data_IF_603901400826
#
_entry.id   IF_603901400826
#
_cell.length_a   1.000
_cell.length_b   1.000
_cell.length_c   1.000
_cell.angle_alpha   90.00
_cell.angle_beta   90.00
_cell.angle_gamma   90.00
#
_symmetry.space_group_name_H-M   'P 1'
#
loop_
_entity.id
_entity.type
_entity.pdbx_description
1 polymer ?
#
# COMPACT_ATOMS: atom_id res chain seq x y z
N UNK A 1 -9.01 45.89 5.58
CA UNK A 1 -9.05 45.22 4.38
C UNK A 1 -9.68 44.43 3.40
N UNK A 2 -10.05 44.83 2.87
CA UNK A 2 -10.72 43.36 1.51
C UNK A 2 -10.28 42.81 1.11
N UNK A 3 -10.20 41.18 1.10
CA UNK A 3 -9.26 40.48 0.55
C UNK A 3 -10.05 40.54 -0.93
N UNK A 4 -9.26 40.19 -2.00
CA UNK A 4 -9.85 40.34 -3.48
C UNK A 4 -10.23 39.03 -3.58
N UNK A 5 -11.59 38.68 -4.50
CA UNK A 5 -11.82 37.35 -4.50
C UNK A 5 -10.82 36.47 -5.56
N UNK A 6 -10.23 35.25 -4.69
CA UNK A 6 -9.41 34.55 -5.61
C UNK A 6 -10.28 33.78 -6.98
N UNK A 7 -9.43 33.64 -8.01
CA UNK A 7 -9.97 33.22 -8.96
C UNK A 7 -10.13 31.72 -9.30
N UNK A 8 -11.30 31.46 -10.09
CA UNK A 8 -11.80 30.21 -10.05
C UNK A 8 -10.59 28.93 -10.16
N UNK A 9 -11.09 28.04 -9.62
CA UNK A 9 -9.63 27.09 -9.49
C UNK A 9 -9.74 26.17 -10.86
N UNK A 10 -9.04 25.87 -11.09
CA UNK A 10 -8.77 25.14 -13.12
C UNK A 10 -9.28 23.53 -13.04
N UNK A 11 -10.02 23.41 -13.92
CA UNK A 11 -10.05 21.68 -13.17
C UNK A 11 -8.68 20.67 -13.53
N UNK A 12 -8.59 19.79 -13.10
CA UNK A 12 -7.54 19.03 -12.83
C UNK A 12 -7.87 17.61 -12.38
N UNK A 13 -7.15 17.16 -13.42
CA UNK A 13 -7.37 15.47 -13.25
C UNK A 13 -5.99 14.48 -13.17
N UNK A 14 -6.29 13.77 -11.65
CA UNK A 14 -5.04 12.64 -11.58
C UNK A 14 -5.22 11.37 -13.25
N UNK A 15 -3.88 11.64 -13.53
CA UNK A 15 -4.08 10.56 -14.66
C UNK A 15 -3.26 8.99 -14.19
N UNK A 16 -2.69 9.22 -13.60
CA UNK A 16 -1.52 8.15 -13.36
C UNK A 16 -0.63 8.56 -12.08
N UNK A 17 -0.40 7.36 -11.16
CA UNK A 17 1.15 7.39 -10.49
C UNK A 17 1.95 6.76 -11.61
N UNK A 18 3.24 7.13 -11.58
CA UNK A 18 4.20 6.88 -12.31
C UNK A 18 5.05 6.11 -11.62
N UNK A 19 5.89 4.73 -11.91
CA UNK A 19 6.91 4.11 -10.82
C UNK A 19 7.96 4.12 -12.36
N UNK A 20 9.58 4.26 -12.11
CA UNK A 20 10.49 4.77 -12.06
C UNK A 20 10.82 2.99 -12.24
N UNK A 21 11.30 2.24 -13.29
CA UNK A 21 12.27 1.09 -13.15
C UNK A 21 13.26 1.24 -14.31
N UNK A 22 14.28 0.01 -14.32
CA UNK A 22 15.54 -0.44 -15.01
C UNK A 22 14.78 -0.94 -16.27
N UNK A 23 13.45 -1.12 -17.06
CA UNK A 23 12.70 -1.46 -17.69
C UNK A 23 11.28 -1.15 -17.53
N UNK A 24 11.12 -0.38 -18.50
CA UNK A 24 9.12 -0.13 -18.15
C UNK A 24 8.66 -0.98 -18.81
N UNK A 25 9.02 -1.83 -19.56
CA UNK A 25 7.61 -2.80 -20.51
C UNK A 25 7.74 -4.07 -19.41
N UNK A 26 9.04 -4.49 -18.93
CA UNK A 26 8.92 -5.82 -18.19
C UNK A 26 8.06 -4.85 -16.51
N UNK A 27 7.86 -4.06 -16.07
CA UNK A 27 7.52 -4.01 -14.99
C UNK A 27 5.75 -3.70 -15.63
N UNK A 28 5.72 -3.19 -16.54
CA UNK A 28 4.33 -3.39 -17.17
C UNK A 28 3.78 -4.01 -17.44
N UNK A 29 3.99 -5.51 -17.67
CA UNK A 29 3.74 -6.74 -18.27
C UNK A 29 3.97 -7.39 -16.55
N UNK A 30 3.95 -7.24 -15.77
CA UNK A 30 4.24 -7.70 -14.33
C UNK A 30 2.59 -7.06 -13.48
N UNK A 31 2.42 -5.80 -14.16
CA UNK A 31 1.67 -5.37 -13.43
C UNK A 31 -0.02 -5.55 -14.11
N UNK A 32 -0.23 -5.85 -15.74
CA UNK A 32 -0.81 -5.77 -16.48
C UNK A 32 -1.19 -7.81 -16.05
N UNK A 33 -0.04 -8.53 -15.64
CA UNK A 33 -0.73 -9.93 -14.94
C UNK A 33 -1.90 -9.94 -13.89
N UNK A 34 -0.60 -9.13 -13.09
CA UNK A 34 -1.28 -9.19 -11.86
C UNK A 34 -2.31 -8.61 -11.71
N UNK A 35 -2.72 -7.46 -11.98
CA UNK A 35 -4.27 -6.47 -11.79
C UNK A 35 -4.96 -6.55 -13.17
N UNK A 36 -5.19 -7.46 -14.31
CA UNK A 36 -5.48 -7.73 -15.59
C UNK A 36 -5.50 -6.14 -16.45
N UNK A 37 -5.61 -5.55 -15.73
CA UNK A 37 -5.18 -3.65 -16.59
C UNK A 37 -4.57 -4.15 -18.09
N UNK A 38 -5.39 -3.89 -18.93
CA UNK A 38 -4.76 -3.39 -20.52
C UNK A 38 -3.69 -2.21 -20.44
N UNK A 39 -2.72 -1.98 -21.21
CA UNK A 39 -1.96 -0.90 -22.23
C UNK A 39 -2.62 0.11 -22.76
N UNK A 40 -2.23 0.63 -22.62
CA UNK A 40 -3.38 2.50 -23.25
C UNK A 40 -2.47 2.82 -24.33
N UNK A 41 -0.73 3.00 -23.44
CA UNK A 41 0.08 3.36 -24.43
C UNK A 41 1.16 2.64 -24.05
N UNK A 42 2.05 2.98 -25.33
CA UNK A 42 3.61 1.95 -25.24
C UNK A 42 4.21 2.58 -26.25
N UNK A 43 5.42 3.33 -25.66
CA UNK A 43 6.62 3.60 -25.48
C UNK A 43 7.72 2.86 -25.63
N UNK A 44 9.24 3.32 -26.03
CA UNK A 44 10.51 2.76 -25.67
C UNK A 44 10.32 2.53 -24.40
N UNK A 45 10.61 3.44 -23.63
CA UNK A 45 10.97 3.64 -22.82
C UNK A 45 9.74 3.98 -21.39
N UNK A 46 8.23 4.29 -22.02
CA UNK A 46 7.24 4.14 -21.23
C UNK A 46 5.92 3.38 -21.58
N UNK A 47 5.19 3.00 -20.38
CA UNK A 47 4.11 1.67 -20.90
C UNK A 47 3.29 2.73 -19.78
N UNK A 48 1.72 2.97 -20.02
CA UNK A 48 0.61 2.89 -19.37
C UNK A 48 -0.36 2.43 -18.95
N UNK A 49 -1.07 1.52 -18.02
CA UNK A 49 -2.16 0.45 -18.04
C UNK A 49 -3.27 1.96 -17.11
N UNK A 50 -4.48 1.26 -17.80
CA UNK A 50 -5.85 1.54 -16.84
C UNK A 50 -6.60 0.29 -16.76
N UNK A 51 -7.36 1.09 -15.20
CA UNK A 51 -8.20 -0.45 -14.83
C UNK A 51 -9.72 -0.17 -15.79
N UNK A 52 -10.28 -1.14 -15.76
CA UNK A 52 -11.33 -1.19 -16.77
C UNK A 52 -12.50 -0.26 -16.80
N UNK A 53 -12.53 0.07 -15.16
CA UNK A 53 -13.76 0.67 -14.70
C UNK A 53 -13.55 2.18 -14.79
N UNK A 54 -12.62 2.38 -15.55
CA UNK A 54 -11.54 4.09 -15.94
C UNK A 54 -10.78 4.57 -14.51
N UNK A 55 -10.77 5.97 -14.40
CA UNK A 55 -9.89 6.25 -13.01
C UNK A 55 -8.60 6.34 -13.74
N UNK A 56 -7.77 6.75 -12.49
CA UNK A 56 -6.14 6.83 -12.03
C UNK A 56 -5.30 5.26 -12.71
N UNK A 57 -4.21 5.61 -13.85
CA UNK A 57 -3.78 4.76 -13.78
C UNK A 57 -2.48 3.88 -12.86
N UNK A 58 -1.82 3.34 -13.19
CA UNK A 58 -0.14 2.94 -12.94
C UNK A 58 0.08 3.54 -14.37
N UNK A 59 1.66 4.29 -14.79
CA UNK A 59 2.63 4.05 -15.68
C UNK A 59 3.84 3.88 -15.25
N UNK A 60 4.68 3.24 -16.02
CA UNK A 60 5.69 3.02 -15.58
C UNK A 60 7.10 3.93 -17.01
N UNK A 61 8.54 4.06 -16.29
CA UNK A 61 9.28 4.51 -16.98
C UNK A 61 10.72 4.02 -16.77
N UNK A 62 11.23 3.98 -17.71
CA UNK A 62 12.96 3.54 -17.84
C UNK A 62 13.51 4.33 -17.41
N UNK A 63 14.21 4.43 -15.69
CA UNK A 63 15.12 5.17 -15.34
C UNK A 63 15.97 4.43 -15.60
N UNK A 64 17.55 4.75 -15.89
CA UNK A 64 19.04 4.02 -15.43
C UNK A 64 19.47 4.47 -14.56
N UNK A 65 19.34 5.19 -13.81
CA UNK A 65 20.05 5.73 -12.52
C UNK A 65 18.82 4.72 -11.25
N UNK A 66 17.74 4.15 -11.72
CA UNK A 66 17.41 3.63 -10.73
C UNK A 66 17.69 2.47 -9.93
N UNK A 67 17.13 2.77 -8.57
CA UNK A 67 17.83 2.24 -7.68
C UNK A 67 16.36 1.93 -6.49
N UNK A 68 16.39 0.42 -6.12
CA UNK A 68 15.09 -0.29 -5.41
C UNK A 68 14.58 0.48 -3.86
N UNK A 69 13.88 0.91 -3.99
CA UNK A 69 13.99 1.34 -1.81
C UNK A 69 13.91 -0.10 -0.81
N UNK A 70 14.67 0.01 -0.05
CA UNK A 70 14.98 -1.16 1.11
C UNK A 70 13.40 -1.32 1.89
N UNK A 71 12.89 -1.95 2.20
CA UNK A 71 11.90 -2.33 2.76
C UNK A 71 12.76 -3.27 3.96
N UNK A 72 12.48 -3.30 5.74
CA UNK A 72 11.89 -1.48 6.27
C UNK A 72 12.71 -0.76 6.42
N UNK A 73 12.13 0.35 5.70
CA UNK A 73 13.53 1.66 5.54
C UNK A 73 13.72 1.89 6.87
N UNK A 74 15.19 1.29 6.84
CA UNK A 74 16.51 1.57 8.16
C UNK A 74 16.97 2.73 8.34
N UNK A 75 16.60 3.30 9.25
CA UNK A 75 17.07 4.60 9.86
C UNK A 75 18.72 4.64 10.27
N UNK A 76 19.02 2.89 9.87
CA UNK A 76 20.72 2.72 10.49
C UNK A 76 22.02 3.06 9.65
N UNK A 77 21.30 3.28 8.42
CA UNK A 77 22.68 3.98 7.57
C UNK A 77 21.84 5.38 6.55
N UNK A 78 22.40 6.23 6.61
CA UNK A 78 22.32 7.71 5.97
C UNK A 78 22.21 6.95 4.70
N UNK A 79 21.84 6.79 3.69
CA UNK A 79 22.07 6.39 1.83
C UNK A 79 20.96 5.73 1.72
N UNK A 80 20.19 5.22 2.49
CA UNK A 80 19.33 3.86 1.79
C UNK A 80 18.31 5.10 0.81
N UNK A 81 17.65 4.24 -0.43
CA UNK A 81 16.52 4.86 -1.27
C UNK A 81 15.10 4.44 -0.10
N UNK A 82 14.51 4.99 0.07
CA UNK A 82 13.50 5.02 1.03
C UNK A 82 12.09 4.61 0.10
N UNK A 83 10.93 4.17 0.65
CA UNK A 83 9.77 3.86 0.04
C UNK A 83 9.18 5.76 0.52
N UNK A 84 8.71 5.63 -0.85
CA UNK A 84 8.60 6.87 -0.92
C UNK A 84 6.93 7.81 -1.76
N UNK A 85 6.30 5.88 -1.75
CA UNK A 85 4.89 5.67 -2.06
C UNK A 85 4.62 4.33 -1.47
N UNK A 86 3.39 3.77 -1.40
CA UNK A 86 2.43 2.73 -1.22
C UNK A 86 1.77 2.45 -2.40
N UNK A 87 1.42 1.20 -3.27
CA UNK A 87 0.50 0.70 -3.62
C UNK A 87 0.15 -0.37 -2.91
N UNK A 88 -1.41 -0.13 -2.62
CA UNK A 88 -2.06 -0.79 -1.57
C UNK A 88 -3.00 -1.28 -2.54
N UNK A 89 -2.93 -2.81 -2.42
CA UNK A 89 -4.25 -3.34 -3.62
C UNK A 89 -4.90 -4.19 -2.59
N UNK A 90 -6.29 -4.01 -2.64
CA UNK A 90 -7.37 -4.29 -1.75
C UNK A 90 -7.80 -5.63 -2.37
N UNK A 91 -7.93 -7.16 -1.69
CA UNK A 91 -8.17 -8.61 -2.17
C UNK A 91 -8.95 -8.96 -1.45
N UNK A 92 -9.85 -9.98 -1.67
CA UNK A 92 -11.35 -10.33 -0.99
C UNK A 92 -10.69 -11.78 -0.22
N UNK A 93 -9.20 -11.82 -0.62
CA UNK A 93 -8.40 -13.60 0.10
C UNK A 93 -7.16 -12.77 0.32
N UNK A 94 -6.18 -12.87 1.19
CA UNK A 94 -4.95 -12.18 1.29
C UNK A 94 -4.02 -13.45 0.54
N UNK A 95 -4.28 -15.02 1.24
CA UNK A 95 -3.33 -16.35 0.94
C UNK A 95 -3.49 -16.29 -0.30
N UNK A 96 -4.60 -16.27 -1.56
CA UNK A 96 -4.93 -16.32 -2.48
C UNK A 96 -4.36 -15.16 -3.51
N UNK A 97 -4.30 -14.02 -2.74
CA UNK A 97 -3.93 -13.17 -3.75
C UNK A 97 -2.65 -13.44 -3.68
N UNK A 98 -1.90 -13.48 -2.37
CA UNK A 98 -0.73 -13.58 -2.23
C UNK A 98 -0.01 -14.83 -3.46
N UNK A 99 -0.29 -15.92 -3.23
CA UNK A 99 -0.12 -16.92 -4.13
C UNK A 99 -0.10 -16.61 -5.58
N UNK A 100 -1.39 -15.99 -6.22
CA UNK A 100 -1.00 -15.18 -7.36
C UNK A 100 -0.17 -13.96 -7.61
N UNK A 101 0.14 -13.53 -6.79
CA UNK A 101 1.26 -11.91 -7.01
C UNK A 101 2.64 -12.98 -7.00
N UNK A 102 2.74 -14.03 -6.40
CA UNK A 102 4.13 -14.87 -6.88
C UNK A 102 4.07 -15.33 -7.74
N UNK A 103 3.20 -16.05 -7.93
CA UNK A 103 3.16 -17.05 -9.53
C UNK A 103 3.31 -16.10 -10.38
N UNK A 104 3.15 -14.93 -10.70
CA UNK A 104 3.07 -13.36 -11.59
C UNK A 104 4.42 -12.82 -11.21
N UNK A 105 5.56 -13.03 -10.25
CA UNK A 105 6.81 -12.45 -10.12
C UNK A 105 7.17 -12.03 -9.16
N UNK A 106 6.24 -11.84 -8.19
CA UNK A 106 6.18 -11.32 -6.98
C UNK A 106 7.16 -11.97 -5.83
N UNK A 107 7.72 -11.15 -5.12
CA UNK A 107 8.46 -12.10 -3.74
C UNK A 107 7.85 -11.00 -2.41
N UNK A 108 7.85 -12.19 -1.88
CA UNK A 108 7.42 -11.61 -0.80
C UNK A 108 8.37 -11.15 0.01
N UNK A 109 8.23 -9.64 0.74
CA UNK A 109 9.10 -9.43 1.96
C UNK A 109 9.55 -10.43 3.26
N UNK A 110 10.73 -10.22 3.23
CA UNK A 110 10.93 -10.80 4.82
C UNK A 110 10.07 -10.24 5.78
N UNK A 111 10.33 -8.59 6.16
CA UNK A 111 10.00 -7.97 7.24
C UNK A 111 7.82 -8.22 6.76
N UNK A 112 7.38 -8.45 7.49
CA UNK A 112 5.91 -7.81 7.72
C UNK A 112 5.21 -7.60 8.54
N UNK A 113 4.54 -6.17 8.61
CA UNK A 113 4.34 -5.08 9.68
C UNK A 113 3.37 -6.08 10.30
N UNK A 114 1.93 -6.48 9.72
CA UNK A 114 1.10 -6.88 10.11
C UNK A 114 0.10 -8.02 9.69
N UNK A 115 -0.79 -8.77 10.30
CA UNK A 115 -1.55 -9.86 10.06
C UNK A 115 -2.47 -10.02 8.49
N UNK A 116 -2.79 -8.68 8.44
CA UNK A 116 -3.94 -8.70 7.43
C UNK A 116 -3.45 -7.66 6.04
N UNK A 117 -2.39 -7.82 6.36
CA UNK A 117 -1.45 -6.75 5.27
C UNK A 117 -0.38 -7.70 4.79
N UNK A 118 0.10 -7.83 3.48
CA UNK A 118 1.10 -8.31 2.75
C UNK A 118 2.14 -7.54 1.96
N UNK A 119 3.51 -7.29 2.52
CA UNK A 119 4.30 -6.54 1.36
C UNK A 119 5.33 -7.52 0.74
N UNK A 120 4.97 -7.61 -0.84
CA UNK A 120 5.87 -8.03 -1.57
C UNK A 120 6.39 -6.53 -2.48
N UNK A 121 7.51 -7.17 -3.22
CA UNK A 121 7.94 -6.53 -4.03
C UNK A 121 7.70 -7.28 -5.78
N UNK A 122 7.67 -6.32 -6.32
CA UNK A 122 7.93 -6.59 -7.79
C UNK A 122 9.31 -6.40 -8.43
N UNK A 123 9.20 -7.37 -9.55
CA UNK A 123 10.16 -7.42 -10.22
C UNK A 123 11.39 -5.98 -10.36
N UNK A 124 10.84 -5.02 -10.30
CA UNK A 124 11.87 -3.67 -10.35
C UNK A 124 12.50 -3.23 -8.68
N UNK A 125 11.48 -4.38 -7.44
CA UNK A 125 12.00 -4.11 -6.57
C UNK A 125 11.29 -2.97 -5.53
N UNK A 126 10.11 -2.26 -6.20
CA UNK A 126 9.08 -1.73 -5.32
C UNK A 126 8.23 -2.46 -4.58
N UNK A 127 7.75 -1.94 -3.10
CA UNK A 127 7.18 -2.68 -1.98
C UNK A 127 6.00 -2.28 -2.71
N UNK A 128 4.87 -3.39 -2.48
CA UNK A 128 3.87 -2.91 -2.60
C UNK A 128 2.84 -4.06 -1.58
N UNK A 129 1.33 -3.29 -1.24
CA UNK A 129 0.45 -4.17 -0.36
C UNK A 129 0.10 -4.97 -0.61
N UNK A 130 -0.56 -6.34 -0.57
CA UNK A 130 -1.93 -6.78 -0.66
C UNK A 130 -2.65 -6.39 0.72
N UNK A 131 -3.75 -6.44 0.80
CA UNK A 131 -4.58 -5.77 2.00
C UNK A 131 -6.10 -6.46 2.46
N UNK A 132 -6.41 -7.19 2.99
CA UNK A 132 -8.04 -7.59 3.36
C UNK A 132 -8.59 -6.38 4.27
N UNK A 133 -9.75 -5.58 3.99
CA UNK A 133 -10.84 -5.12 5.01
C UNK A 133 -11.39 -5.65 5.99
N UNK A 134 -11.64 -5.32 6.77
CA UNK A 134 -12.03 -5.50 8.07
C UNK A 134 -13.18 -6.74 7.70
N UNK A 135 -12.89 -8.03 8.54
CA UNK A 135 -13.70 -9.04 8.64
C UNK A 135 -15.28 -8.44 8.84
N UNK A 136 -16.35 -9.15 7.44
CA UNK A 136 -17.88 -8.83 7.39
C UNK A 136 -18.05 -10.10 8.44
N UNK A 137 -18.70 -9.52 9.72
CA UNK A 137 -19.45 -10.50 10.78
C UNK A 137 -20.34 -11.77 9.92
N UNK A 138 -20.12 -12.64 9.90
CA UNK A 138 -20.54 -14.14 9.29
C UNK A 138 -20.19 -14.27 8.07
N UNK A 139 -19.19 -13.50 7.07
CA UNK A 139 -18.67 -14.15 6.35
C UNK A 139 -17.93 -15.31 6.23
N UNK A 140 -17.22 -16.16 5.28
CA UNK A 140 -15.89 -16.98 5.00
C UNK A 140 -14.51 -15.93 4.96
N UNK A 141 -14.00 -16.07 6.15
CA UNK A 141 -12.85 -15.10 6.67
C UNK A 141 -11.68 -14.57 5.75
N UNK A 142 -12.01 -13.64 4.96
CA UNK A 142 -10.75 -13.03 4.13
C UNK A 142 -8.89 -13.39 3.91
N UNK A 143 -8.78 -14.34 5.43
CA UNK A 143 -7.84 -14.48 5.90
C UNK A 143 -8.46 -16.02 6.40
N UNK A 144 -7.71 -16.80 6.58
CA UNK A 144 -7.93 -18.26 6.88
C UNK A 144 -7.33 -17.92 8.72
N UNK A 145 -7.75 -18.50 9.61
CA UNK A 145 -6.95 -18.38 11.20
C UNK A 145 -5.62 -19.24 11.06
N UNK A 146 -5.83 -20.29 10.74
CA UNK A 146 -4.39 -21.04 10.44
C UNK A 146 -3.37 -19.77 10.06
N UNK A 147 -3.67 -19.55 8.46
CA UNK A 147 -2.53 -18.46 8.06
C UNK A 147 -2.18 -16.98 9.03
N UNK A 148 -3.71 -16.29 9.83
CA UNK A 148 -2.94 -15.20 10.77
C UNK A 148 -2.29 -15.83 12.18
N UNK A 149 -2.76 -17.27 12.46
CA UNK A 149 -1.38 -17.46 13.67
C UNK A 149 -0.08 -18.04 13.29
N UNK A 150 -0.12 -18.60 12.10
CA UNK A 150 1.28 -18.73 11.26
C UNK A 150 2.06 -17.12 11.39
N UNK A 151 1.36 -16.70 10.50
CA UNK A 151 1.72 -15.30 10.56
C UNK A 151 2.15 -13.69 11.54
N UNK A 152 1.31 -14.14 12.57
CA UNK A 152 1.86 -13.77 13.81
C UNK A 152 2.89 -14.26 14.57
N UNK A 153 3.06 -15.67 14.46
CA UNK A 153 4.04 -16.26 14.84
C UNK A 153 5.72 -15.55 14.19
N UNK A 154 5.42 -15.62 12.62
CA UNK A 154 6.40 -15.22 11.96
C UNK A 154 6.88 -13.62 12.30
N UNK A 155 5.78 -12.57 12.35
CA UNK A 155 6.08 -11.35 12.88
C UNK A 155 6.70 -11.07 13.74
N UNK A 156 6.60 -11.61 15.18
CA UNK A 156 7.02 -11.47 16.16
C UNK A 156 8.06 -12.34 16.42
N UNK A 157 8.41 -13.40 15.71
CA UNK A 157 10.30 -13.67 15.37
C UNK A 157 11.34 -12.91 14.77
N UNK A 158 10.48 -11.89 14.01
CA UNK A 158 11.08 -10.80 13.60
C UNK A 158 11.82 -9.34 14.31
N UNK A 159 13.25 -9.38 14.37
CA UNK A 159 14.28 -8.70 15.10
C UNK A 159 13.59 -7.49 15.74
N UNK A 160 13.15 -7.42 17.28
CA UNK A 160 12.42 -6.25 18.10
C UNK A 160 13.17 -4.96 17.59
N UNK A 161 13.83 -4.63 17.10
CA UNK A 161 14.58 -3.46 16.41
C UNK A 161 13.94 -2.92 15.14
N UNK A 162 13.19 -3.88 14.41
CA UNK A 162 12.67 -3.30 13.52
C UNK A 162 11.26 -2.88 13.84
N UNK A 163 10.79 -3.60 15.43
CA UNK A 163 8.80 -3.84 15.41
C UNK A 163 8.83 -2.28 15.77
N UNK A 164 9.82 -1.57 16.36
CA UNK A 164 9.86 -0.10 16.87
C UNK A 164 9.24 1.68 15.86
N UNK A 165 9.86 0.53 14.96
CA UNK A 165 9.65 1.30 13.59
C UNK A 165 7.85 1.31 12.85
N UNK A 166 7.21 0.53 12.97
CA UNK A 166 6.16 -0.24 12.85
C UNK A 166 4.57 -0.10 13.87
N UNK A 167 4.53 1.08 14.51
CA UNK A 167 3.43 1.63 15.58
C UNK A 167 2.23 1.73 14.67
N UNK A 168 1.26 1.06 14.96
CA UNK A 168 -0.26 1.40 14.49
C UNK A 168 -0.59 2.38 14.69
N UNK A 169 -1.64 3.05 13.78
CA UNK A 169 -2.56 4.68 14.08
C UNK A 169 -3.24 4.19 15.48
N UNK A 170 -3.25 5.10 16.31
CA UNK A 170 -4.10 4.98 18.05
C UNK A 170 -5.17 5.15 17.47
N UNK A 171 -5.96 4.39 16.39
CA UNK A 171 -7.74 4.92 16.19
C UNK A 171 -8.25 3.61 17.11
N UNK A 172 -7.92 3.81 18.23
CA UNK A 172 -8.89 2.68 19.47
C UNK A 172 -8.45 3.28 20.62
N UNK A 173 -8.72 4.23 21.20
CA UNK A 173 -9.20 4.38 22.88
C UNK A 173 -9.16 5.70 23.01
N UNK A 174 -10.30 5.99 22.63
CA UNK A 174 -10.96 7.32 23.71
C UNK A 174 -12.58 6.68 23.68
N UNK A 175 -12.55 6.46 25.18
CA UNK A 175 -13.80 6.03 25.70
C UNK A 175 -14.18 7.20 26.01
N UNK A 176 -15.11 8.15 25.54
CA UNK A 176 -15.59 9.25 25.80
C UNK A 176 -16.24 9.12 28.00
N UNK A 177 -15.39 9.95 28.47
CA UNK A 177 -16.53 9.72 30.07
C UNK A 177 -17.76 10.60 29.92
N UNK A 178 -18.81 9.79 30.07
CA UNK A 178 -20.29 10.22 30.70
C UNK A 178 -20.03 11.03 31.75
N UNK A 179 -20.25 12.12 31.85
CA UNK A 179 -21.13 13.05 32.64
C UNK A 179 -22.49 13.17 32.22
N UNK A 180 -23.09 13.02 33.11
CA UNK A 180 -24.74 13.08 33.56
C UNK A 180 -24.57 14.10 34.83
N UNK A 181 -25.65 13.98 35.79
CA UNK A 181 -26.61 15.47 35.26
C UNK A 181 -26.38 16.36 36.10
N UNK A 182 -26.96 17.81 35.39
CA UNK A 182 -26.27 18.69 36.23
C UNK A 182 -27.53 18.89 37.48
N UNK A 183 -27.03 19.49 38.69
CA UNK A 183 -27.85 20.15 39.85
C UNK A 183 -27.57 21.43 40.26
N UNK A 184 -27.90 22.34 40.26
CA UNK A 184 -28.56 23.43 40.27
C UNK A 184 -27.49 23.84 41.95
N UNK A 185 -27.28 24.19 43.12
CA UNK A 185 -28.51 25.73 43.36
C UNK A 185 -27.91 26.96 43.87
N UNK A 186 -28.80 28.12 44.74
CA UNK A 186 -28.54 28.90 44.08
C UNK A 186 -27.32 30.29 44.90
N UNK A 187 -27.93 31.65 44.54
CA UNK A 187 -27.38 32.48 45.35
C UNK A 187 -25.67 33.60 44.90
#
# INVERSE_FOLDING_TARGET
MTTAPRPPRPSLTLSSTVLDAPDAAELADFYRRLLGWEPVQQEPDWVKLLPPGGGPGLSFQTERAYTPPTWPASLKAGGDQLTMLHLDFEVTDLEAGVAHAVSEGATPAEFQPQHDVRVLFDPAGHPFCLFVRDQVPGGTPAISPEWVAEQARDIRTQDPLVAEAVTPDRRETAEEPERGPGDGVPV
#
